data_IF_714152175466
#
_entry.id   IF_714152175466
#
_cell.length_a   1.000
_cell.length_b   1.000
_cell.length_c   1.000
_cell.angle_alpha   90.00
_cell.angle_beta   90.00
_cell.angle_gamma   90.00
#
_symmetry.space_group_name_H-M   'P 1'
#
loop_
_entity.id
_entity.type
_entity.pdbx_description
1 polymer ?
#
# COMPACT_ATOMS: atom_id res chain seq x y z
N UNK A 1 19.58 15.71 12.15
CA UNK A 1 19.22 14.60 12.19
C UNK A 1 18.77 13.48 11.53
N UNK A 2 20.18 12.54 11.63
CA UNK A 2 19.40 11.44 10.38
C UNK A 2 18.34 10.75 10.90
N UNK A 3 17.24 10.54 9.39
CA UNK A 3 15.81 10.18 9.67
C UNK A 3 15.74 8.76 8.80
N UNK A 4 15.38 7.72 8.99
CA UNK A 4 14.56 6.19 8.75
C UNK A 4 13.42 5.79 9.46
N UNK A 5 12.57 6.71 9.86
CA UNK A 5 11.68 6.80 10.37
C UNK A 5 10.41 6.46 9.82
N UNK A 6 9.95 6.99 8.31
CA UNK A 6 8.90 6.61 7.36
C UNK A 6 9.46 6.75 5.77
N UNK A 7 8.86 6.20 4.99
CA UNK A 7 8.90 6.75 2.93
C UNK A 7 8.00 7.82 3.02
N UNK A 8 7.78 8.63 3.79
CA UNK A 8 6.67 9.69 2.99
C UNK A 8 7.53 10.90 3.47
N UNK A 9 8.06 11.33 4.27
CA UNK A 9 8.64 13.01 4.42
C UNK A 9 9.13 14.05 3.54
N UNK A 10 9.55 13.32 2.04
CA UNK A 10 10.30 13.71 1.71
C UNK A 10 8.81 14.50 0.41
N UNK A 11 9.13 15.38 -0.48
CA UNK A 11 8.03 16.24 -1.00
C UNK A 11 7.51 15.35 -2.44
N UNK A 12 8.50 15.57 -3.51
CA UNK A 12 8.93 14.67 -4.35
C UNK A 12 9.55 14.18 -5.22
N UNK A 13 9.80 13.92 -6.17
CA UNK A 13 10.82 13.61 -7.26
C UNK A 13 11.39 14.77 -8.03
N UNK A 14 12.47 14.81 -8.58
CA UNK A 14 12.66 16.06 -8.89
C UNK A 14 11.95 16.26 -10.43
N UNK A 15 11.44 15.06 -11.14
CA UNK A 15 10.86 15.20 -12.17
C UNK A 15 9.33 15.93 -12.15
N UNK A 16 8.91 15.41 -10.85
CA UNK A 16 7.25 15.59 -10.80
C UNK A 16 7.65 17.39 -10.79
N UNK A 17 8.39 17.64 -9.55
CA UNK A 17 9.01 19.47 -9.13
C UNK A 17 8.85 19.92 -10.52
N UNK A 18 9.87 19.26 -11.68
CA UNK A 18 10.09 20.30 -12.97
C UNK A 18 8.67 20.59 -13.49
N UNK A 19 7.69 19.51 -13.33
CA UNK A 19 6.37 19.14 -14.17
C UNK A 19 5.19 20.15 -13.85
N UNK A 20 5.35 20.37 -12.35
CA UNK A 20 4.83 21.01 -11.51
C UNK A 20 5.25 22.83 -11.85
N UNK A 21 6.56 22.91 -12.05
CA UNK A 21 6.85 24.51 -12.34
C UNK A 21 6.65 24.53 -13.67
N UNK A 22 6.42 23.90 -14.73
CA UNK A 22 6.60 23.86 -15.98
C UNK A 22 4.56 23.86 -16.09
N UNK A 23 3.81 23.71 -15.72
CA UNK A 23 2.48 24.07 -15.82
C UNK A 23 1.90 24.78 -14.84
N UNK A 24 2.82 25.16 -14.05
CA UNK A 24 2.39 26.37 -13.03
C UNK A 24 1.44 27.21 -13.19
N UNK A 25 1.16 27.73 -14.78
CA UNK A 25 0.23 29.08 -15.15
C UNK A 25 -0.91 28.36 -16.00
N UNK A 26 -0.67 26.96 -16.25
CA UNK A 26 -1.61 26.39 -17.42
C UNK A 26 -3.13 26.05 -16.97
N UNK A 27 -4.22 26.16 -17.78
CA UNK A 27 -5.26 25.95 -16.98
C UNK A 27 -5.76 24.52 -17.67
N UNK A 28 -6.39 23.69 -16.78
CA UNK A 28 -6.90 22.74 -17.02
C UNK A 28 -7.98 22.28 -17.34
N UNK A 29 -9.11 21.61 -17.25
CA UNK A 29 -10.40 20.92 -16.83
C UNK A 29 -10.38 20.23 -15.31
N UNK A 30 -11.16 20.64 -15.17
CA UNK A 30 -11.00 20.09 -13.29
C UNK A 30 -11.93 18.75 -13.61
N UNK A 31 -11.57 18.29 -11.96
CA UNK A 31 -11.68 17.08 -11.42
C UNK A 31 -11.52 15.91 -12.43
N UNK A 32 -9.96 15.93 -12.65
CA UNK A 32 -9.43 14.93 -13.64
C UNK A 32 -9.84 14.53 -14.22
N UNK A 33 -10.63 14.93 -15.26
CA UNK A 33 -10.95 15.16 -16.92
C UNK A 33 -9.84 15.74 -18.10
N UNK A 34 -9.17 16.22 -17.47
CA UNK A 34 -8.29 16.89 -18.24
C UNK A 34 -7.00 15.65 -19.42
N UNK A 35 -6.91 16.30 -19.81
CA UNK A 35 -5.39 14.93 -20.78
C UNK A 35 -4.32 14.74 -20.21
N UNK A 36 -3.82 15.24 -19.09
CA UNK A 36 -2.47 14.73 -18.69
C UNK A 36 -2.98 13.66 -17.72
N UNK A 37 -3.93 13.75 -17.04
CA UNK A 37 -4.68 12.45 -15.90
C UNK A 37 -5.44 10.99 -16.94
N UNK A 38 -6.13 11.65 -18.44
CA UNK A 38 -6.19 10.73 -19.53
C UNK A 38 -4.75 10.05 -20.13
N UNK A 39 -3.57 10.75 -20.05
CA UNK A 39 -2.55 9.94 -20.38
C UNK A 39 -1.45 9.26 -19.00
N UNK A 40 -2.26 9.70 -17.84
CA UNK A 40 -1.59 8.90 -16.84
C UNK A 40 -2.49 7.41 -16.88
N UNK A 41 -3.72 7.92 -17.03
CA UNK A 41 -4.34 6.17 -17.07
C UNK A 41 -4.19 5.49 -18.17
N UNK A 42 -3.87 6.34 -19.31
CA UNK A 42 -3.06 5.26 -20.66
C UNK A 42 -2.04 4.27 -20.71
N UNK A 43 -0.78 4.98 -19.46
CA UNK A 43 0.42 4.50 -19.20
C UNK A 43 -0.21 3.23 -17.88
N UNK A 44 -1.34 4.00 -17.44
CA UNK A 44 -1.25 2.94 -16.08
C UNK A 44 -1.86 1.32 -16.42
N UNK A 45 -2.51 1.43 -17.70
CA UNK A 45 -3.22 0.69 -17.98
C UNK A 45 -2.49 -0.55 -18.86
N UNK A 46 -1.24 0.34 -20.21
CA UNK A 46 -0.18 -0.33 -20.70
C UNK A 46 0.75 -1.04 -19.50
N UNK A 47 0.96 -0.35 -18.34
CA UNK A 47 1.75 -1.15 -17.33
C UNK A 47 1.07 -2.55 -16.80
N UNK A 48 -0.58 -2.36 -16.67
CA UNK A 48 -1.27 -3.22 -15.78
C UNK A 48 -1.03 -4.46 -16.74
N UNK A 49 -0.74 -4.36 -17.99
CA UNK A 49 -1.31 -4.91 -19.31
C UNK A 49 -3.02 -5.56 -19.32
N UNK A 50 -4.13 -4.10 -19.24
CA UNK A 50 -5.24 -4.08 -18.61
C UNK A 50 -6.03 -3.43 -19.21
N UNK A 51 -6.40 -3.26 -20.52
CA UNK A 51 -6.29 -2.02 -21.45
C UNK A 51 -8.29 -1.49 -21.36
N UNK A 52 -8.98 -2.71 -20.60
CA UNK A 52 -10.43 -2.21 -20.03
C UNK A 52 -10.04 -1.45 -18.51
N UNK A 53 -9.23 -1.51 -18.07
CA UNK A 53 -9.29 -0.62 -16.75
C UNK A 53 -9.65 0.72 -16.62
N UNK A 54 -10.52 0.78 -15.81
CA UNK A 54 -10.99 1.86 -14.78
C UNK A 54 -10.43 2.51 -14.17
N UNK A 55 -9.33 3.87 -13.80
CA UNK A 55 -8.28 4.33 -13.49
C UNK A 55 -9.23 5.71 -12.90
N UNK A 56 -9.31 5.86 -11.12
CA UNK A 56 -9.54 6.89 -10.67
C UNK A 56 -8.41 7.62 -9.69
N UNK A 57 -8.01 8.77 -9.81
CA UNK A 57 -6.81 9.36 -8.66
C UNK A 57 -7.74 10.11 -7.50
N UNK A 58 -6.92 9.14 -6.04
CA UNK A 58 -7.19 9.80 -4.89
C UNK A 58 -6.20 10.64 -4.06
N UNK A 59 -6.22 11.21 -2.90
CA UNK A 59 -5.27 12.30 -2.36
C UNK A 59 -4.41 11.43 -1.19
N UNK A 60 -5.16 9.95 -0.53
CA UNK A 60 -3.72 9.34 0.19
C UNK A 60 -4.87 7.99 0.57
N UNK A 61 -3.50 7.19 0.63
CA UNK A 61 -4.16 5.37 1.19
C UNK A 61 -5.43 5.53 1.78
N UNK A 62 -5.58 5.86 2.97
CA UNK A 62 -7.02 5.79 4.30
C UNK A 62 -8.03 6.17 3.64
N UNK A 63 -8.06 7.81 2.66
CA UNK A 63 -8.45 8.39 1.84
C UNK A 63 -9.52 7.12 0.61
N UNK A 64 -8.26 6.26 -0.16
CA UNK A 64 -8.56 5.33 -1.05
C UNK A 64 -9.55 4.22 -0.32
N UNK A 65 -8.49 3.62 0.89
CA UNK A 65 -9.25 2.60 1.65
C UNK A 65 -10.61 3.12 1.89
N UNK A 66 -10.92 3.69 2.29
CA UNK A 66 -12.75 4.56 2.93
C UNK A 66 -13.74 4.84 1.76
N UNK A 67 -13.18 5.32 0.48
CA UNK A 67 -14.02 5.23 -0.55
C UNK A 67 -13.90 4.32 -1.45
N UNK A 68 -13.40 3.55 -1.80
CA UNK A 68 -13.25 2.16 -2.33
C UNK A 68 -14.12 1.37 -1.66
N UNK A 69 -13.82 1.04 -0.11
CA UNK A 69 -14.26 -0.12 0.71
C UNK A 69 -16.08 0.83 0.74
N UNK A 70 -16.29 1.62 1.23
CA UNK A 70 -17.70 2.30 0.74
C UNK A 70 -18.78 2.00 -0.52
N UNK A 71 -17.59 2.41 -1.60
CA UNK A 71 -18.34 2.07 -2.85
C UNK A 71 -18.24 0.53 -3.00
N UNK A 72 -17.51 -1.01 -3.11
CA UNK A 72 -17.89 -2.23 -3.72
C UNK A 72 -18.29 -2.93 -1.93
N UNK A 73 -18.76 -2.16 -1.12
CA UNK A 73 -19.08 -3.45 0.36
C UNK A 73 -20.01 -3.12 0.17
N UNK A 74 -22.02 -3.66 -0.02
CA UNK A 74 -22.59 -3.53 0.55
C UNK A 74 -22.79 -3.53 2.20
N UNK A 75 -23.84 -2.52 2.33
CA UNK A 75 -24.00 -1.77 4.01
C UNK A 75 -24.16 -2.65 4.68
N UNK A 76 -24.54 -3.77 4.93
CA UNK A 76 -24.87 -4.85 5.29
C UNK A 76 -23.52 -6.01 5.58
N UNK A 77 -22.50 -5.78 5.35
CA UNK A 77 -20.95 -6.59 4.77
C UNK A 77 -20.03 -5.45 5.71
N UNK A 78 -19.34 -6.45 5.89
CA UNK A 78 -17.52 -5.98 6.48
C UNK A 78 -16.47 -6.59 5.73
N UNK A 79 -15.60 -5.70 6.08
CA UNK A 79 -14.08 -6.01 5.37
C UNK A 79 -13.36 -7.04 5.92
N UNK A 80 -13.17 -7.88 5.00
CA UNK A 80 -12.46 -9.11 5.96
C UNK A 80 -10.74 -9.06 5.95
N UNK A 81 -9.93 -8.36 6.46
CA UNK A 81 -8.71 -8.44 6.61
C UNK A 81 -7.85 -9.34 7.26
N UNK A 82 -6.53 -8.98 7.62
CA UNK A 82 -5.58 -9.29 8.63
C UNK A 82 -5.55 -8.40 9.94
N UNK A 83 -5.54 -8.96 11.04
CA UNK A 83 -5.86 -8.27 12.75
C UNK A 83 -4.78 -7.05 12.25
N UNK A 84 -3.54 -7.24 11.65
CA UNK A 84 -2.52 -6.20 11.33
C UNK A 84 -3.08 -5.42 10.15
N UNK A 85 -3.92 -5.81 8.84
CA UNK A 85 -4.14 -4.66 7.98
C UNK A 85 -4.44 -3.45 8.28
N UNK A 86 -3.63 -2.68 7.69
CA UNK A 86 -3.97 -1.17 7.88
C UNK A 86 -5.35 -0.64 8.07
N UNK A 87 -5.87 -0.63 7.66
CA UNK A 87 -7.54 -0.29 7.91
C UNK A 87 -8.25 -0.93 9.11
N UNK A 88 -7.44 -2.01 9.75
CA UNK A 88 -8.39 -2.42 11.01
C UNK A 88 -7.23 -1.54 11.94
N UNK A 89 -6.28 -0.93 11.83
CA UNK A 89 -4.80 -0.86 12.74
C UNK A 89 -4.70 0.94 12.93
N UNK A 90 -4.75 1.63 11.72
CA UNK A 90 -3.80 2.55 11.28
C UNK A 90 -4.66 3.84 10.88
N UNK A 91 -6.10 3.59 10.70
CA UNK A 91 -7.09 4.78 10.33
C UNK A 91 -7.90 5.11 10.87
N UNK A 92 -7.48 5.59 11.96
CA UNK A 92 -8.55 5.89 12.88
C UNK A 92 -10.32 5.69 12.77
N UNK A 93 -10.73 4.21 12.36
CA UNK A 93 -11.83 3.53 12.35
C UNK A 93 -12.52 4.57 10.83
N UNK A 94 -12.17 4.77 10.07
CA UNK A 94 -12.65 5.21 8.31
C UNK A 94 -13.54 4.25 8.13
N UNK A 95 -12.98 2.79 8.41
CA UNK A 95 -14.26 2.17 7.28
C UNK A 95 -15.31 1.84 8.11
N UNK A 96 -15.30 2.12 9.41
CA UNK A 96 -16.25 1.69 10.34
C UNK A 96 -17.45 3.43 10.52
N UNK A 97 -16.75 4.03 9.51
CA UNK A 97 -16.91 5.64 9.61
C UNK A 97 -17.77 5.93 8.45
N UNK A 98 -17.68 4.72 7.59
CA UNK A 98 -18.82 4.39 6.79
C UNK A 98 -20.01 3.16 6.80
N UNK A 99 -19.85 2.90 8.16
CA UNK A 99 -20.73 1.75 8.03
C UNK A 99 -20.25 0.50 8.34
N UNK A 100 -18.84 0.68 7.66
CA UNK A 100 -18.77 -1.34 7.46
C UNK A 100 -17.38 -1.63 8.50
N UNK A 101 -17.97 -3.30 9.22
CA UNK A 101 -17.12 -3.48 10.24
C UNK A 101 -16.03 -4.16 9.42
N UNK A 102 -14.69 -4.15 10.25
CA UNK A 102 -13.60 -5.01 10.15
C UNK A 102 -13.80 -6.08 10.41
N UNK A 103 -13.62 -7.30 9.78
CA UNK A 103 -13.88 -8.92 10.53
C UNK A 103 -12.54 -8.98 10.18
N UNK A 104 -11.39 -9.44 11.04
CA UNK A 104 -10.36 -9.71 11.49
C UNK A 104 -9.89 -11.57 11.22
N UNK A 105 -9.05 -11.72 10.35
CA UNK A 105 -8.60 -13.04 10.33
C UNK A 105 -7.07 -12.96 11.33
N UNK A 106 -6.52 -14.27 12.35
CA UNK A 106 -5.06 -14.02 12.13
C UNK A 106 -4.46 -13.61 10.89
N UNK A 107 -3.25 -13.24 11.30
CA UNK A 107 -1.53 -12.69 10.18
C UNK A 107 -0.95 -13.59 10.60
N UNK A 108 -0.38 -14.36 9.40
CA UNK A 108 1.19 -14.97 9.58
C UNK A 108 2.15 -13.95 8.78
N UNK A 109 3.05 -13.36 9.61
CA UNK A 109 3.77 -11.94 8.74
C UNK A 109 3.23 -11.23 8.35
N UNK A 110 1.96 -10.54 8.85
CA UNK A 110 1.09 -9.19 7.76
C UNK A 110 -0.07 -10.06 7.25
N UNK A 111 0.17 -11.25 6.65
CA UNK A 111 -0.74 -11.56 5.82
C UNK A 111 -1.70 -13.34 6.08
N UNK A 112 -2.90 -13.06 5.69
CA UNK A 112 -3.67 -14.15 5.75
C UNK A 112 -3.32 -15.52 4.92
N UNK A 113 -3.84 -16.19 5.59
CA UNK A 113 -4.25 -17.79 4.94
C UNK A 113 -5.48 -17.90 4.04
N UNK A 114 -5.03 -18.79 2.78
CA UNK A 114 -6.13 -19.16 1.99
C UNK A 114 -7.52 -20.16 2.83
N UNK A 115 -6.90 -20.90 2.89
CA UNK A 115 -7.51 -21.82 4.03
C UNK A 115 -8.10 -21.22 5.10
N UNK A 116 -7.99 -20.40 6.06
CA UNK A 116 -8.35 -19.94 7.31
C UNK A 116 -9.56 -19.04 6.57
N UNK A 117 -9.17 -18.17 5.67
CA UNK A 117 -10.11 -17.16 4.66
C UNK A 117 -11.72 -18.45 4.51
N UNK A 118 -11.06 -19.66 3.93
CA UNK A 118 -12.10 -20.29 3.35
C UNK A 118 -12.81 -20.62 4.81
N UNK A 119 -12.51 -21.32 5.90
CA UNK A 119 -13.22 -22.23 7.19
C UNK A 119 -13.39 -20.94 7.92
N UNK A 120 -13.41 -19.25 7.83
CA UNK A 120 -13.66 -18.56 8.36
C UNK A 120 -15.26 -18.07 7.90
N UNK A 121 -15.31 -17.78 6.15
CA UNK A 121 -16.45 -18.37 5.44
C UNK A 121 -17.62 -19.13 5.00
N UNK A 122 -16.87 -21.06 5.36
CA UNK A 122 -17.81 -21.79 5.36
C UNK A 122 -18.71 -21.91 6.93
N UNK A 123 -18.08 -21.59 8.01
CA UNK A 123 -18.05 -21.60 9.08
C UNK A 123 -18.99 -20.25 9.49
N UNK A 124 -18.82 -19.17 8.76
CA UNK A 124 -20.40 -18.14 8.58
C UNK A 124 -21.46 -18.52 7.65
N UNK A 125 -21.20 -19.36 6.81
CA UNK A 125 -22.58 -19.62 6.25
C UNK A 125 -22.83 -20.93 6.49
N UNK A 126 -22.61 -21.97 7.36
CA UNK A 126 -22.82 -23.19 8.12
C UNK A 126 -23.95 -22.42 9.14
N UNK A 127 -23.95 -21.40 9.97
CA UNK A 127 -24.72 -21.12 10.92
C UNK A 127 -26.13 -21.09 10.36
N UNK A 128 -26.76 -20.92 11.48
CA UNK A 128 -28.73 -21.36 10.86
C UNK A 128 -28.77 -19.94 11.10
N UNK A 129 -28.35 -18.74 11.70
CA UNK A 129 -28.65 -17.35 11.71
C UNK A 129 -27.77 -17.08 11.06
N UNK A 130 -27.12 -16.93 10.32
CA UNK A 130 -26.00 -16.12 9.69
C UNK A 130 -26.58 -14.46 8.88
N UNK A 131 -28.02 -14.62 8.52
CA UNK A 131 -28.39 -13.73 7.80
C UNK A 131 -29.07 -12.58 9.06
N UNK A 132 -28.42 -12.97 10.71
CA UNK A 132 -28.29 -12.14 11.40
C UNK A 132 -27.27 -11.36 11.26
N UNK A 133 -26.25 -11.72 11.04
CA UNK A 133 -24.86 -11.31 11.19
C UNK A 133 -23.96 -10.56 10.04
N UNK A 134 -23.06 -10.07 10.52
CA UNK A 134 -21.98 -9.36 9.18
C UNK A 134 -21.93 -9.92 8.30
N UNK A 135 -21.82 -9.38 7.12
CA UNK A 135 -21.36 -10.31 5.99
C UNK A 135 -19.73 -10.43 5.81
N UNK A 136 -19.18 -11.36 5.53
CA UNK A 136 -17.85 -11.16 4.75
C UNK A 136 -18.36 -10.36 3.36
N UNK A 137 -17.59 -9.07 2.82
CA UNK A 137 -18.30 -8.30 2.08
C UNK A 137 -17.08 -7.97 1.07
N UNK A 138 -16.17 -8.28 1.64
CA UNK A 138 -14.57 -7.77 0.24
C UNK A 138 -13.35 -8.10 1.36
N UNK A 139 -12.33 -9.26 0.62
CA UNK A 139 -11.55 -9.11 1.11
C UNK A 139 -10.18 -8.22 0.87
N UNK A 140 -9.46 -7.73 1.93
CA UNK A 140 -8.47 -6.56 1.74
C UNK A 140 -7.55 -7.06 2.22
N UNK A 141 -6.17 -6.75 1.53
CA UNK A 141 -5.15 -7.31 1.53
C UNK A 141 -3.83 -6.40 1.32
N UNK A 142 -2.90 -6.08 1.65
CA UNK A 142 -1.74 -5.20 1.33
C UNK A 142 -0.29 -5.73 0.87
N UNK A 143 -0.30 -5.11 -0.55
CA UNK A 143 1.23 -5.95 -0.84
C UNK A 143 1.96 -4.61 -1.20
N UNK A 144 3.24 -4.55 -0.82
CA UNK A 144 3.74 -5.36 0.28
C UNK A 144 3.33 -4.99 2.02
N UNK A 145 2.94 -6.26 2.71
CA UNK A 145 2.32 -6.08 4.19
C UNK A 145 2.94 -5.13 4.83
N UNK A 146 2.22 -4.58 5.61
CA UNK A 146 2.17 -3.74 6.91
C UNK A 146 3.92 -4.04 7.76
N UNK A 147 4.38 -5.41 7.48
CA UNK A 147 5.78 -5.35 8.26
C UNK A 147 6.31 -5.60 6.94
N UNK A 148 6.15 -5.24 6.04
CA UNK A 148 7.31 -5.13 4.31
C UNK A 148 7.46 -6.60 3.89
N UNK A 149 6.55 -7.71 4.01
CA UNK A 149 6.55 -9.05 3.48
C UNK A 149 5.77 -9.05 2.38
N UNK A 150 5.67 -9.93 1.59
CA UNK A 150 5.28 -10.66 0.42
C UNK A 150 4.23 -11.55 0.41
N UNK A 151 3.15 -11.44 -0.73
CA UNK A 151 2.15 -12.69 -0.78
C UNK A 151 2.91 -13.18 -2.56
N UNK A 152 3.09 -14.42 -2.28
CA UNK A 152 3.63 -15.20 -3.38
C UNK A 152 2.62 -15.05 -4.22
N UNK A 153 2.95 -15.10 -5.63
CA UNK A 153 1.85 -15.46 -6.49
C UNK A 153 0.77 -16.17 -6.33
N UNK A 154 1.01 -17.63 -6.20
CA UNK A 154 0.39 -18.61 -5.79
C UNK A 154 -0.69 -18.35 -4.29
N UNK A 155 0.28 -17.69 -2.87
CA UNK A 155 -0.47 -17.08 -2.18
C UNK A 155 -2.06 -16.20 -2.63
N UNK A 156 -1.62 -15.12 -3.04
CA UNK A 156 -2.40 -14.52 -4.45
C UNK A 156 -4.04 -15.30 -4.94
N UNK A 157 -3.30 -16.32 -5.29
CA UNK A 157 -4.29 -17.14 -6.68
C UNK A 157 -5.40 -17.72 -5.78
N UNK A 158 -4.47 -18.19 -4.43
CA UNK A 158 -5.47 -19.12 -3.34
C UNK A 158 -6.64 -17.95 -3.61
N UNK A 159 -5.97 -16.78 -2.47
CA UNK A 159 -7.15 -16.06 -1.85
C UNK A 159 -7.86 -15.82 -2.91
N UNK A 160 -7.58 -15.45 -4.12
CA UNK A 160 -8.53 -15.00 -5.32
C UNK A 160 -9.74 -15.93 -5.51
N UNK A 161 -9.02 -17.59 -5.47
CA UNK A 161 -9.86 -18.74 -5.46
C UNK A 161 -11.08 -17.92 -4.81
N UNK A 162 -10.62 -17.57 -3.39
CA UNK A 162 -11.83 -18.28 -2.43
C UNK A 162 -12.75 -16.98 -2.59
N UNK A 163 -12.07 -15.81 -2.91
CA UNK A 163 -12.87 -14.68 -3.07
C UNK A 163 -14.42 -14.82 -4.50
N UNK A 164 -13.67 -15.57 -5.21
CA UNK A 164 -14.25 -16.00 -6.27
C UNK A 164 -15.56 -17.31 -5.65
N UNK A 165 -14.67 -18.31 -4.69
CA UNK A 165 -16.14 -19.12 -4.46
C UNK A 165 -17.47 -18.48 -3.25
N UNK A 166 -17.11 -17.11 -2.86
CA UNK A 166 -18.30 -16.55 -2.02
C UNK A 166 -18.45 -15.34 -2.63
N UNK A 167 -18.05 -15.31 -3.50
CA UNK A 167 -18.91 -13.34 -4.23
C UNK A 167 -18.36 -12.74 -3.76
N UNK A 168 -16.76 -12.45 -3.24
CA UNK A 168 -16.09 -11.54 -2.82
C UNK A 168 -15.66 -10.64 -3.34
N UNK A 169 -15.38 -9.40 -3.94
CA UNK A 169 -14.46 -8.57 -4.10
C UNK A 169 -12.85 -8.86 -3.61
N UNK A 170 -11.85 -8.64 -4.28
CA UNK A 170 -10.30 -8.76 -3.77
C UNK A 170 -10.33 -7.35 -3.86
N UNK A 171 -9.89 -6.57 -2.83
CA UNK A 171 -9.26 -5.57 -2.62
C UNK A 171 -7.89 -5.25 -2.36
N UNK A 172 -6.68 -5.28 -3.41
CA UNK A 172 -5.08 -4.99 -2.67
C UNK A 172 -5.10 -3.35 -2.60
N UNK A 173 -4.31 -3.38 -1.46
CA UNK A 173 -3.83 -2.20 -0.87
C UNK A 173 -1.86 -2.01 -1.62
N UNK A 174 -1.63 -1.51 -2.45
CA UNK A 174 -0.52 -1.56 -2.97
C UNK A 174 0.12 0.25 -2.53
N UNK A 175 -0.39 0.59 -1.60
CA UNK A 175 0.29 1.84 -0.89
C UNK A 175 2.45 1.84 -1.20
N UNK A 176 2.60 0.24 -1.03
CA UNK A 176 3.90 0.21 -1.26
C UNK A 176 4.27 -0.61 -2.51
N UNK A 177 3.17 -0.43 -3.29
CA UNK A 177 3.16 -1.59 -4.66
C UNK A 177 5.10 -1.20 -5.55
N UNK A 178 5.47 -0.16 -5.56
CA UNK A 178 6.47 -0.11 -6.43
C UNK A 178 7.50 -0.91 -5.77
N UNK A 179 8.17 -0.90 -4.40
CA UNK A 179 8.69 -1.68 -3.37
C UNK A 179 8.32 -3.18 -3.38
N UNK A 180 7.19 -3.99 -3.34
CA UNK A 180 6.92 -4.99 -3.52
C UNK A 180 7.21 -5.72 -4.94
N UNK A 181 6.69 -4.85 -5.96
CA UNK A 181 7.65 -5.38 -7.12
C UNK A 181 8.96 -5.29 -7.73
N UNK A 182 9.58 -4.40 -7.19
CA UNK A 182 10.77 -4.55 -7.05
C UNK A 182 12.21 -4.99 -6.13
N UNK A 183 10.82 -5.74 -5.08
CA UNK A 183 12.16 -6.47 -3.91
C UNK A 183 12.24 -7.81 -4.36
N UNK A 184 13.14 -8.30 -3.87
CA UNK A 184 14.24 -9.42 -4.06
C UNK A 184 13.24 -10.82 -3.61
N UNK A 185 13.23 -11.57 -4.30
CA UNK A 185 12.38 -13.02 -4.68
C UNK A 185 10.95 -12.20 -4.57
N UNK A 186 11.15 -11.27 -5.42
CA UNK A 186 9.14 -11.50 -5.73
C UNK A 186 8.86 -11.62 -6.51
N UNK A 187 8.10 -12.68 -7.10
CA UNK A 187 7.46 -13.32 -8.04
C UNK A 187 6.23 -12.83 -8.75
N UNK A 188 5.63 -11.47 -7.94
CA UNK A 188 4.55 -11.30 -8.73
C UNK A 188 4.91 -10.06 -9.53
N UNK A 189 4.17 -9.73 -10.57
CA UNK A 189 3.97 -8.86 -11.44
C UNK A 189 2.87 -7.65 -11.38
N UNK A 190 3.06 -6.62 -11.74
CA UNK A 190 1.68 -5.73 -12.00
C UNK A 190 0.31 -5.92 -12.58
N UNK A 191 0.95 -7.11 -13.31
CA UNK A 191 -0.05 -7.79 -14.74
C UNK A 191 -0.89 -8.96 -13.56
N UNK A 192 -0.17 -9.32 -12.64
CA UNK A 192 -0.79 -10.44 -12.23
C UNK A 192 -1.78 -9.82 -11.06
N UNK A 193 -1.29 -8.53 -10.47
CA UNK A 193 -2.08 -7.90 -9.70
C UNK A 193 -3.29 -7.44 -10.34
N UNK A 194 -3.52 -6.90 -11.40
CA UNK A 194 -4.43 -6.42 -11.96
C UNK A 194 -5.08 -7.21 -12.73
N UNK A 195 -4.43 -8.89 -12.60
CA UNK A 195 -5.69 -10.24 -13.33
C UNK A 195 -6.04 -10.48 -11.90
N UNK A 196 -5.66 -10.76 -10.78
CA UNK A 196 -6.26 -11.61 -9.99
C UNK A 196 -7.10 -10.42 -8.76
N UNK A 197 -6.85 -9.14 -8.62
CA UNK A 197 -7.81 -8.35 -7.85
C UNK A 197 -8.63 -7.52 -8.76
N UNK A 198 -9.71 -7.96 -8.08
CA UNK A 198 -11.05 -6.93 -8.52
C UNK A 198 -10.70 -5.06 -8.67
N UNK A 199 -10.10 -4.70 -7.39
CA UNK A 199 -9.43 -3.42 -7.65
C UNK A 199 -8.43 -3.06 -6.80
N UNK A 200 -7.19 -2.79 -7.36
CA UNK A 200 -6.28 -2.49 -6.57
C UNK A 200 -5.90 -0.78 -6.48
N UNK A 201 -4.75 -0.24 -6.00
CA UNK A 201 -4.17 0.88 -5.77
C UNK A 201 -2.93 0.97 -6.01
N UNK A 202 -2.26 1.84 -7.19
CA UNK A 202 -1.15 2.01 -7.15
C UNK A 202 -0.47 3.51 -6.21
N UNK A 203 0.40 2.90 -5.29
CA UNK A 203 0.80 4.10 -4.14
C UNK A 203 1.93 5.13 -4.55
N UNK A 204 1.52 6.60 -4.89
CA UNK A 204 2.26 7.64 -5.28
C UNK A 204 2.99 8.42 -3.93
N UNK A 205 2.17 8.01 -3.38
CA UNK A 205 2.53 9.25 -1.80
C UNK A 205 3.75 8.54 -1.09
N UNK A 206 3.73 7.33 -1.39
CA UNK A 206 5.11 6.85 -0.72
C UNK A 206 6.62 6.78 -1.53
N UNK A 207 5.74 6.24 -2.99
CA UNK A 207 6.84 6.23 -4.12
C UNK A 207 6.96 7.21 -4.85
N UNK A 208 7.82 8.35 -4.45
CA UNK A 208 8.15 9.99 -4.90
C UNK A 208 7.20 10.46 -5.46
N UNK A 209 5.55 10.30 -5.38
CA UNK A 209 5.46 11.64 -5.76
C UNK A 209 4.92 12.52 -4.44
N UNK A 210 4.24 13.75 -4.58
CA UNK A 210 3.71 14.73 -3.40
C UNK A 210 2.64 14.21 -2.65
N UNK A 211 1.89 13.71 -3.16
CA UNK A 211 0.36 12.90 -2.47
C UNK A 211 -0.10 12.18 -3.79
N UNK A 212 -0.96 10.95 -3.78
CA UNK A 212 -1.88 10.48 -4.14
C UNK A 212 -1.70 9.30 -5.03
N UNK A 213 -2.96 8.19 -5.02
CA UNK A 213 -3.02 6.84 -5.06
C UNK A 213 -3.90 7.25 -6.15
N UNK A 214 -3.21 6.07 -7.23
CA UNK A 214 -4.28 5.53 -8.54
C UNK A 214 -5.05 4.35 -7.88
N UNK A 215 -6.09 4.71 -8.19
CA UNK A 215 -7.44 3.04 -7.98
C UNK A 215 -7.21 3.02 -9.52
N UNK A 216 -7.29 1.64 -9.79
CA UNK A 216 -7.54 0.31 -10.59
C UNK A 216 -8.68 -0.59 -10.73
N UNK A 217 -9.84 -0.36 -10.96
CA UNK A 217 -10.90 -1.27 -11.28
C UNK A 217 -10.80 -2.27 -12.47
N UNK A 218 -10.33 -3.31 -12.48
CA UNK A 218 -9.57 -4.61 -13.46
C UNK A 218 -10.70 -4.80 -14.73
N UNK A 219 -11.65 -4.86 -14.30
CA UNK A 219 -12.79 -5.75 -14.88
C UNK A 219 -14.13 -4.73 -15.73
N UNK A 220 -13.56 -3.77 -15.92
CA UNK A 220 -15.24 -2.45 -15.99
C UNK A 220 -15.71 -2.69 -14.91
N UNK A 221 -15.58 -2.63 -13.68
CA UNK A 221 -16.12 -3.17 -12.04
C UNK A 221 -16.53 -1.79 -11.47
N UNK A 222 -15.89 -0.46 -12.44
CA UNK A 222 -16.27 0.57 -11.29
C UNK A 222 -17.42 0.57 -10.78
N UNK A 223 -17.70 0.87 -9.60
CA UNK A 223 -19.33 0.90 -9.52
C UNK A 223 -19.61 2.22 -10.41
N UNK A 224 -20.94 2.47 -10.68
CA UNK A 224 -21.77 3.19 -11.47
C UNK A 224 -21.39 4.74 -10.82
N UNK A 225 -21.71 5.05 -9.85
CA UNK A 225 -21.87 6.10 -9.25
C UNK A 225 -20.75 6.34 -8.53
N UNK A 226 -19.38 5.93 -8.72
CA UNK A 226 -17.91 6.02 -7.80
C UNK A 226 -17.62 7.60 -7.82
N UNK A 227 -17.95 8.38 -8.64
CA UNK A 227 -17.71 9.84 -8.63
C UNK A 227 -18.17 10.44 -7.71
N UNK A 228 -19.19 9.80 -7.24
CA UNK A 228 -20.76 10.68 -6.55
C UNK A 228 -20.41 10.30 -5.16
N UNK A 229 -19.80 8.97 -5.25
CA UNK A 229 -19.40 8.57 -3.68
C UNK A 229 -17.82 9.44 -3.57
N UNK A 230 -17.13 9.53 -3.71
CA UNK A 230 -15.71 9.77 -3.88
C UNK A 230 -16.02 11.81 -3.85
N UNK A 231 -17.22 12.16 -4.01
CA UNK A 231 -17.76 13.86 -3.73
C UNK A 231 -18.27 13.63 -2.47
N UNK A 232 -19.19 12.58 -1.48
CA UNK A 232 -19.74 12.33 -0.33
C UNK A 232 -18.39 12.39 0.73
N UNK A 233 -17.00 11.79 -0.04
CA UNK A 233 -15.89 11.70 1.29
C UNK A 233 -15.84 13.18 1.22
N UNK A 234 -16.03 14.04 0.23
CA UNK A 234 -14.75 15.01 0.13
C UNK A 234 -13.78 14.93 -0.56
N UNK A 235 -13.55 13.96 -0.90
CA UNK A 235 -12.58 13.14 -1.87
C UNK A 235 -11.95 14.12 -3.38
N UNK A 236 -13.30 14.40 -4.15
CA UNK A 236 -13.17 15.29 -5.31
C UNK A 236 -12.17 16.12 -5.65
N UNK A 237 -11.17 16.14 -5.58
CA UNK A 237 -10.10 17.52 -6.12
C UNK A 237 -10.51 18.09 -7.15
N UNK A 238 -10.81 19.52 -6.59
CA UNK A 238 -11.19 20.44 -7.80
C UNK A 238 -9.61 20.77 -9.12
N UNK A 239 -8.54 20.48 -8.43
CA UNK A 239 -7.37 20.66 -9.28
C UNK A 239 -7.00 19.21 -9.54
N UNK A 240 -7.81 17.87 -9.92
CA UNK A 240 -7.48 16.64 -10.00
C UNK A 240 -6.11 16.50 -10.99
N UNK A 241 -6.51 17.17 -11.68
CA UNK A 241 -4.50 17.24 -12.59
C UNK A 241 -3.76 17.33 -12.03
N UNK A 242 -3.69 17.61 -10.82
CA UNK A 242 -2.41 17.19 -10.32
C UNK A 242 -2.24 16.11 -9.94
N UNK A 243 -3.11 15.27 -9.59
CA UNK A 243 -2.92 13.94 -9.24
C UNK A 243 -2.05 13.12 -10.82
N UNK A 244 -2.97 13.60 -11.76
CA UNK A 244 -2.32 12.82 -13.17
C UNK A 244 -1.45 13.03 -13.33
N UNK A 245 -1.10 14.42 -13.47
CA UNK A 245 0.61 14.93 -13.54
C UNK A 245 1.80 13.95 -13.10
N UNK A 246 1.70 13.29 -11.81
CA UNK A 246 2.59 12.63 -10.86
C UNK A 246 2.68 11.83 -11.56
N UNK A 247 1.43 10.99 -11.21
CA UNK A 247 1.30 9.40 -12.20
C UNK A 247 1.89 9.62 -13.62
N UNK A 248 1.42 10.96 -14.31
CA UNK A 248 2.15 10.43 -15.97
C UNK A 248 3.83 10.67 -15.67
N UNK A 249 3.88 11.34 -15.22
CA UNK A 249 5.57 11.37 -14.73
C UNK A 249 5.88 10.09 -14.18
N UNK A 250 5.62 9.57 -12.90
CA UNK A 250 6.17 8.09 -12.84
C UNK A 250 6.23 7.05 -13.61
N UNK A 251 5.50 7.39 -14.37
CA UNK A 251 4.69 5.98 -15.42
C UNK A 251 5.42 6.55 -16.73
N UNK A 252 6.46 7.43 -16.86
CA UNK A 252 7.14 7.71 -17.97
C UNK A 252 8.41 7.34 -17.27
N UNK A 253 9.12 6.23 -18.69
CA UNK A 253 10.09 6.06 -18.46
C UNK A 253 10.65 5.26 -17.57
N UNK A 254 9.77 4.32 -16.85
CA UNK A 254 10.28 3.70 -16.06
C UNK A 254 10.24 4.10 -14.93
N UNK A 255 10.28 5.32 -14.30
CA UNK A 255 10.65 6.03 -13.21
C UNK A 255 10.23 5.41 -11.78
N UNK A 256 9.08 5.10 -11.73
CA UNK A 256 8.12 4.25 -10.59
C UNK A 256 8.71 3.09 -10.53
N UNK A 257 9.28 2.12 -10.75
CA UNK A 257 9.93 1.36 -10.29
C UNK A 257 11.46 1.38 -10.60
N UNK A 258 12.39 2.29 -10.81
CA UNK A 258 13.61 2.66 -10.80
C UNK A 258 13.70 3.15 -9.51
N UNK A 259 13.09 3.83 -9.08
CA UNK A 259 12.97 5.13 -7.60
C UNK A 259 12.79 3.53 -6.32
N UNK A 260 11.64 3.41 -6.73
CA UNK A 260 11.15 1.82 -5.71
C UNK A 260 12.97 0.89 -5.98
N UNK A 261 12.98 0.38 -6.49
CA UNK A 261 14.71 -0.97 -6.58
C UNK A 261 15.95 0.01 -5.86
N UNK A 262 15.88 1.57 -6.11
CA UNK A 262 16.80 2.48 -5.63
C UNK A 262 16.79 2.24 -4.00
N UNK A 263 15.30 2.42 -3.42
CA UNK A 263 14.41 2.40 -2.14
C UNK A 263 15.29 1.11 -1.78
N UNK A 264 14.97 -0.27 -2.38
CA UNK A 264 15.16 -1.55 -1.55
C UNK A 264 17.26 -1.35 -1.86
N UNK A 265 17.57 -1.48 -3.13
CA UNK A 265 18.77 -1.72 -2.89
C UNK A 265 19.51 -0.96 -1.49
N UNK A 266 19.05 0.13 -1.01
CA UNK A 266 19.76 0.99 0.30
C UNK A 266 19.60 0.13 1.21
N UNK A 267 17.60 -0.46 1.42
CA UNK A 267 17.80 -1.40 2.59
C UNK A 267 18.51 -2.53 2.31
N UNK A 268 18.52 -3.09 1.80
CA UNK A 268 19.33 -4.84 1.63
C UNK A 268 20.72 -3.90 2.08
N UNK A 269 21.39 -3.17 1.83
CA UNK A 269 22.59 -2.49 2.45
C UNK A 269 22.87 -2.84 3.95
N UNK A 270 21.72 -2.11 4.21
CA UNK A 270 21.68 -1.89 5.89
C UNK A 270 21.34 -3.16 6.43
N UNK A 271 20.38 -3.85 5.71
CA UNK A 271 19.80 -5.46 6.30
C UNK A 271 21.17 -6.01 6.34
N UNK A 272 22.09 -6.32 5.62
CA UNK A 272 22.94 -6.89 5.44
C UNK A 272 23.72 -6.81 7.06
N UNK A 273 24.58 -5.40 6.95
CA UNK A 273 25.03 -4.86 8.02
C UNK A 273 24.64 -5.39 9.23
N UNK A 274 23.10 -5.03 9.65
CA UNK A 274 22.58 -5.24 10.70
C UNK A 274 22.91 -6.88 11.25
N UNK A 275 22.62 -8.16 10.03
CA UNK A 275 22.67 -9.63 10.24
C UNK A 275 24.56 -9.47 10.58
N UNK A 276 25.13 -9.32 9.45
CA UNK A 276 26.48 -9.21 10.11
C UNK A 276 26.95 -8.55 11.50
N UNK A 277 26.48 -7.80 11.84
CA UNK A 277 26.34 -7.24 13.09
C UNK A 277 25.92 -7.91 14.52
N UNK A 278 25.07 -9.13 14.46
CA UNK A 278 24.11 -10.25 14.62
C UNK A 278 22.66 -9.40 15.44
N UNK A 279 22.48 -8.50 14.56
CA UNK A 279 21.16 -7.60 14.84
C UNK A 279 20.03 -9.10 14.58
N UNK A 280 19.15 -8.77 15.56
CA UNK A 280 18.00 -9.76 15.00
C UNK A 280 16.65 -9.29 14.41
N UNK A 281 16.69 -9.47 13.27
CA UNK A 281 15.62 -9.00 11.90
C UNK A 281 14.21 -9.74 12.80
N UNK A 282 13.33 -8.74 12.55
CA UNK A 282 12.10 -9.74 13.23
C UNK A 282 11.09 -10.03 12.35
N UNK A 283 10.93 -10.13 11.03
CA UNK A 283 10.35 -10.35 10.01
C UNK A 283 11.65 -10.74 8.78
N UNK A 284 11.28 -11.33 7.62
CA UNK A 284 11.95 -11.69 6.67
C UNK A 284 11.14 -10.46 5.47
N UNK A 285 11.58 -9.36 5.63
CA UNK A 285 10.67 -7.86 4.68
C UNK A 285 11.54 -7.75 3.84
N UNK A 286 11.65 -8.32 2.55
CA UNK A 286 12.50 -7.86 1.01
C UNK A 286 12.56 -6.79 1.00
N UNK A 287 11.65 -5.82 1.54
CA UNK A 287 11.33 -4.12 0.79
C UNK A 287 12.29 -3.50 1.30
N UNK A 288 11.69 -1.68 1.28
CA UNK A 288 12.28 -0.99 1.84
C UNK A 288 11.78 -0.64 3.18
N UNK A 289 11.21 -1.40 3.96
CA UNK A 289 11.24 -1.49 5.09
C UNK A 289 11.67 -2.61 6.06
N UNK A 290 12.65 -2.41 7.07
CA UNK A 290 13.50 -3.53 8.08
C UNK A 290 12.75 -3.38 9.39
N UNK A 291 12.40 -4.52 10.44
CA UNK A 291 12.06 -4.38 11.71
C UNK A 291 13.02 -5.24 12.17
N UNK A 292 13.66 -4.53 12.97
CA UNK A 292 14.65 -4.87 14.39
C UNK A 292 14.56 -5.04 15.04
N UNK A 293 14.91 -6.47 16.24
CA UNK A 293 14.42 -6.33 17.61
C UNK A 293 15.79 -5.71 18.09
N UNK A 294 15.64 -4.70 19.16
CA UNK A 294 16.80 -4.02 19.88
C UNK A 294 16.14 -4.17 21.33
N UNK A 295 17.29 -4.02 22.41
CA UNK A 295 17.24 -4.18 23.57
C UNK A 295 17.13 -2.41 23.85
N UNK A 296 16.17 -1.84 25.08
CA UNK A 296 15.70 -0.66 25.06
C UNK A 296 17.09 0.27 24.86
N UNK A 297 18.27 -0.49 25.43
CA UNK A 297 19.23 0.47 25.63
C UNK A 297 20.26 0.78 24.58
N UNK A 298 19.99 0.02 23.61
CA UNK A 298 20.96 -0.02 22.17
C UNK A 298 19.49 0.43 21.43
N UNK A 299 18.28 0.84 21.72
CA UNK A 299 17.18 1.65 20.80
C UNK A 299 17.61 2.93 21.14
N UNK A 300 17.79 3.22 22.96
CA UNK A 300 18.18 4.64 23.19
C UNK A 300 19.11 5.41 22.77
N UNK A 301 20.17 4.45 22.59
CA UNK A 301 21.18 4.89 22.24
C UNK A 301 21.57 5.72 20.91
N UNK A 302 20.72 4.54 19.66
CA UNK A 302 20.76 4.80 18.40
C UNK A 302 20.28 6.15 18.04
N UNK A 303 18.87 6.32 19.13
CA UNK A 303 17.47 7.32 18.57
C UNK A 303 18.42 9.06 19.21
N UNK A 304 19.28 8.91 19.75
CA UNK A 304 20.07 10.06 20.32
C UNK A 304 20.65 10.54 18.75
N UNK A 305 20.99 9.72 17.65
CA UNK A 305 21.40 10.61 16.48
C UNK A 305 20.40 10.03 15.00
N UNK A 306 19.57 9.09 15.35
CA UNK A 306 18.62 8.98 13.98
C UNK A 306 17.39 8.63 14.90
N UNK A 307 16.45 8.98 13.70
CA UNK A 307 14.92 8.52 14.36
C UNK A 307 14.88 7.48 13.34
N UNK A 308 14.37 6.66 14.08
CA UNK A 308 13.49 5.28 13.69
C UNK A 308 12.04 4.71 14.28
N UNK A 309 11.56 4.21 13.49
CA UNK A 309 9.93 4.31 13.28
C UNK A 309 9.74 2.97 14.98
N UNK A 310 9.16 3.42 15.87
CA UNK A 310 8.17 2.47 16.59
C UNK A 310 7.33 1.45 16.23
N UNK A 311 7.28 0.45 16.14
CA UNK A 311 6.56 -0.68 15.39
C UNK A 311 5.77 -1.43 16.91
N UNK A 312 6.61 -1.85 17.59
CA UNK A 312 5.08 -2.45 19.27
C UNK A 312 7.08 -2.77 19.55
N UNK A 313 6.26 -3.28 21.45
CA UNK A 313 7.13 -4.18 22.65
C UNK A 313 7.27 -5.53 22.08
N UNK A 314 8.10 -6.14 22.16
CA UNK A 314 8.59 -7.09 22.08
C UNK A 314 8.77 -7.77 23.17
N UNK A 315 9.13 -7.04 24.34
CA UNK A 315 9.27 -7.56 25.34
C UNK A 315 8.86 -6.60 26.85
N UNK A 316 9.37 -6.74 28.17
CA UNK A 316 9.96 -5.78 29.04
C UNK A 316 10.98 -4.98 28.68
N UNK A 317 12.25 -5.74 27.69
CA UNK A 317 13.07 -5.39 27.71
C UNK A 317 13.56 -5.20 26.35
N UNK A 318 12.82 -5.33 25.33
CA UNK A 318 13.04 -5.56 23.82
C UNK A 318 12.14 -4.77 23.37
N UNK A 319 12.27 -3.77 21.86
CA UNK A 319 11.31 -3.16 20.93
C UNK A 319 11.45 -3.32 19.35
N UNK A 320 10.76 -3.36 18.51
CA UNK A 320 10.73 -3.95 17.53
C UNK A 320 10.99 -2.51 16.97
N UNK A 321 11.94 -1.94 16.43
CA UNK A 321 11.89 -1.07 15.67
C UNK A 321 12.26 -0.62 14.01
N UNK A 322 11.62 0.12 13.32
CA UNK A 322 11.12 -0.06 12.22
C UNK A 322 12.56 1.15 11.30
N UNK A 323 13.11 0.48 10.77
CA UNK A 323 14.07 1.10 10.02
C UNK A 323 13.91 1.20 8.32
N UNK A 324 13.38 2.42 7.76
CA UNK A 324 12.91 2.49 6.51
C UNK A 324 13.44 3.60 5.68
N UNK A 325 14.07 2.87 4.81
CA UNK A 325 14.33 3.64 3.08
C UNK A 325 13.60 4.00 2.49
N UNK A 326 13.89 5.03 1.52
CA UNK A 326 12.73 5.47 0.46
C UNK A 326 13.49 5.98 -0.79
N UNK A 327 12.41 6.32 -1.66
CA UNK A 327 13.27 6.89 -3.13
C UNK A 327 14.29 7.72 -2.85
N UNK A 328 13.85 8.82 -1.87
CA UNK A 328 15.09 9.83 -1.84
C UNK A 328 16.13 9.40 -0.66
N UNK A 329 16.18 8.25 -0.16
CA UNK A 329 17.56 7.86 0.61
C UNK A 329 18.70 7.81 -0.06
N UNK A 330 19.69 8.47 0.49
CA UNK A 330 20.91 8.44 -0.13
C UNK A 330 22.11 8.04 0.10
N UNK A 331 23.42 7.40 -0.45
CA UNK A 331 23.83 6.93 -0.23
C UNK A 331 24.67 6.84 1.01
N UNK A 332 24.97 8.54 1.07
CA UNK A 332 25.63 9.01 2.71
C UNK A 332 24.58 9.03 4.01
N UNK A 333 23.61 9.30 3.46
CA UNK A 333 22.38 8.68 4.71
C UNK A 333 22.84 7.18 5.32
N UNK A 334 22.56 5.87 4.29
CA UNK A 334 22.96 4.89 4.42
C UNK A 334 24.43 4.61 5.65
N UNK A 335 25.50 5.31 4.83
CA UNK A 335 26.88 5.27 5.60
C UNK A 335 26.96 5.93 6.95
N UNK A 336 25.94 6.61 6.79
CA UNK A 336 26.35 7.51 8.56
C UNK A 336 25.38 6.20 9.23
N UNK A 337 24.07 6.03 8.77
CA UNK A 337 23.42 4.74 9.17
C UNK A 337 24.15 3.50 9.87
N UNK A 338 24.98 3.04 9.13
CA UNK A 338 25.94 1.73 8.94
C UNK A 338 26.60 2.11 9.99
N UNK A 339 27.25 3.24 10.44
CA UNK A 339 28.02 3.61 11.16
C UNK A 339 27.90 3.92 12.50
N UNK A 340 26.81 3.95 12.90
CA UNK A 340 25.80 3.91 14.45
C UNK A 340 25.39 2.46 14.80
N UNK A 341 24.96 1.50 13.54
CA UNK A 341 25.15 0.28 13.96
C UNK A 341 26.24 -0.60 14.85
#
# INVERSE_FOLDING_TARGET
MLSFENDYSCAATPEIIARLAETATSQYPGYGTDDVCESAKAKIREACACPDAEIFFLVGGTQTNQVVIDAITPPYAGVVAATTGHVNVHEAGAIEFTGHKGLTLPHHDGKIDADELDEYCATFYADGNYTHMVFPGCVYISQATEYGTLYTLAELEAIRKICTKYDMPLFIDGARLGYALTASGNDVTIEDIARLADVFYIGGTKVGAMFGEAVVFTHGNMPKHFVTIVKQHGALLAKGWLLGLQFDTLFTDGLYLRIARHANDAADRIRKVLVERGYTLTFDAPTNQIFVTLDNETSERLQRDVRLGFTEKADDTHTVMRICTSWATTDKQVDELVALL
#
